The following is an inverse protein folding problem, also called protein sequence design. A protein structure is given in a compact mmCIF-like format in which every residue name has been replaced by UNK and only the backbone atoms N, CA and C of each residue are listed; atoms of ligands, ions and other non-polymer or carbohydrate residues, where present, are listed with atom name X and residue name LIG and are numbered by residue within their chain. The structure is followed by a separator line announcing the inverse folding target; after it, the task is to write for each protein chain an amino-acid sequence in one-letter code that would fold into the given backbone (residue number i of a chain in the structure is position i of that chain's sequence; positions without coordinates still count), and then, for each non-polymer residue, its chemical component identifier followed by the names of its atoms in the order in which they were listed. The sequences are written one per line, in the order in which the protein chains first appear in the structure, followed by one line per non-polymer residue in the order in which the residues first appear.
data_IF_799099102541
#
_entry.id   IF_799099102541
#
_cell.length_a   1.000
_cell.length_b   1.000
_cell.length_c   1.000
_cell.angle_alpha   90.00
_cell.angle_beta   90.00
_cell.angle_gamma   90.00
#
_symmetry.space_group_name_H-M   'P 1'
#
loop_
_entity.id
_entity.type
_entity.pdbx_description
1 polymer ?
#
# COMPACT_ATOMS: atom_id res chain seq x y z
N UNK A 1 19.30 20.11 11.52
CA UNK A 1 18.73 19.65 11.49
C UNK A 1 17.79 19.27 11.26
N UNK A 2 17.77 19.44 11.78
CA UNK A 2 16.49 19.66 11.51
C UNK A 2 16.09 18.78 11.08
N UNK A 3 15.67 18.25 11.02
CA UNK A 3 14.78 18.01 10.18
C UNK A 3 13.41 18.24 10.88
N UNK A 4 12.49 19.20 10.33
CA UNK A 4 11.02 19.20 10.23
C UNK A 4 10.45 18.54 9.95
N UNK A 5 9.91 17.96 10.27
CA UNK A 5 8.57 16.81 10.15
C UNK A 5 7.32 17.67 9.62
N UNK A 6 7.35 17.77 8.50
CA UNK A 6 5.81 17.90 8.35
C UNK A 6 4.36 16.90 8.76
N UNK A 7 3.29 17.74 9.33
CA UNK A 7 2.14 17.10 9.74
C UNK A 7 1.16 17.08 8.18
N UNK A 8 1.10 15.84 7.63
CA UNK A 8 -0.07 16.20 6.57
C UNK A 8 -1.26 15.26 6.82
N UNK A 9 -2.48 16.11 6.46
CA UNK A 9 -3.42 15.20 6.86
C UNK A 9 -3.97 14.13 5.14
N UNK A 10 -4.31 13.48 5.44
CA UNK A 10 -4.62 12.17 4.28
C UNK A 10 -6.22 11.23 4.97
N UNK A 11 -6.92 10.98 3.97
CA UNK A 11 -7.91 10.25 3.96
C UNK A 11 -7.71 8.95 3.72
N UNK A 12 -8.21 7.75 4.39
CA UNK A 12 -8.09 6.83 4.00
C UNK A 12 -8.89 6.02 4.07
N UNK A 13 -9.79 5.22 3.45
CA UNK A 13 -10.97 4.01 3.36
C UNK A 13 -12.24 5.60 4.35
N UNK A 14 -12.21 6.86 3.61
CA UNK A 14 -13.26 7.45 4.22
C UNK A 14 -12.41 8.57 5.62
N UNK A 15 -11.53 8.07 6.39
CA UNK A 15 -11.34 8.40 7.37
C UNK A 15 -10.08 9.28 7.92
N UNK A 16 -9.87 10.45 8.09
CA UNK A 16 -8.50 11.17 8.44
C UNK A 16 -7.73 11.43 9.43
N UNK A 17 -6.52 11.32 8.64
CA UNK A 17 -5.57 11.03 9.66
C UNK A 17 -4.48 11.91 9.63
N UNK A 18 -3.89 12.66 10.34
CA UNK A 18 -2.35 13.35 10.49
C UNK A 18 -1.29 12.55 10.59
N UNK A 19 -0.48 12.83 9.64
CA UNK A 19 0.94 12.09 9.43
C UNK A 19 1.48 12.90 9.18
N UNK A 20 2.65 12.52 10.48
CA UNK A 20 3.97 13.64 10.99
C UNK A 20 5.11 12.60 9.96
N UNK A 21 5.63 13.29 9.24
CA UNK A 21 6.55 12.83 8.24
C UNK A 21 8.17 13.52 8.24
N UNK A 22 8.75 12.66 7.45
CA UNK A 22 10.11 14.19 7.36
C UNK A 22 9.50 13.99 5.24
N UNK A 23 9.24 13.26 5.07
CA UNK A 23 8.41 13.44 3.78
C UNK A 23 8.30 14.74 2.91
N UNK A 24 8.03 15.23 1.87
CA UNK A 24 7.28 15.83 1.19
C UNK A 24 5.48 15.36 1.45
N UNK A 25 4.66 16.89 1.32
CA UNK A 25 3.43 16.77 1.41
C UNK A 25 2.66 16.31 0.41
N UNK A 26 3.65 16.31 -0.52
CA UNK A 26 3.01 15.67 -2.00
C UNK A 26 3.42 14.11 -1.29
N UNK A 27 4.42 13.58 -0.57
CA UNK A 27 5.31 12.06 -1.11
C UNK A 27 4.15 11.30 -0.04
N UNK A 28 3.80 12.29 0.50
CA UNK A 28 2.64 11.65 1.89
C UNK A 28 1.62 11.66 1.48
N UNK A 29 1.16 12.45 1.12
CA UNK A 29 -0.21 12.11 0.04
C UNK A 29 -0.51 10.83 -0.97
N UNK A 30 0.85 10.68 -1.72
CA UNK A 30 0.76 10.08 -2.49
C UNK A 30 1.05 8.39 -2.35
N UNK A 31 2.15 8.34 -1.17
CA UNK A 31 2.06 7.31 0.01
C UNK A 31 0.46 6.76 0.36
N UNK A 32 -0.55 7.84 0.99
CA UNK A 32 -1.34 7.60 1.24
C UNK A 32 -2.79 7.22 0.91
N UNK A 33 -2.18 7.72 -0.65
CA UNK A 33 -3.57 7.55 -1.53
C UNK A 33 -3.47 5.97 -1.86
N UNK A 34 -1.92 5.86 -2.49
CA UNK A 34 -1.53 4.11 -2.23
C UNK A 34 -1.68 3.49 -1.95
N UNK A 35 -1.87 3.23 -0.26
CA UNK A 35 -2.67 2.34 0.91
C UNK A 35 -4.03 2.29 0.65
N UNK A 36 -4.19 3.45 0.03
CA UNK A 36 -5.74 3.43 0.15
C UNK A 36 -6.22 2.83 -0.81
N UNK A 37 -5.71 3.07 -2.49
CA UNK A 37 -6.04 1.90 -3.36
C UNK A 37 -6.05 0.65 -3.04
N UNK A 38 -4.66 0.39 -2.34
CA UNK A 38 -4.68 -1.40 -2.15
C UNK A 38 -5.79 -1.70 -0.86
N UNK A 39 -5.95 -0.98 0.14
CA UNK A 39 -6.97 -1.55 0.99
C UNK A 39 -8.16 -1.46 0.12
N UNK A 40 -8.44 -0.86 -0.59
CA UNK A 40 -9.86 -0.80 -1.33
C UNK A 40 -9.78 -1.88 -2.05
N UNK A 41 -8.68 -1.99 -2.87
CA UNK A 41 -8.85 -3.69 -3.64
C UNK A 41 -8.29 -4.69 -3.07
N UNK A 42 -7.73 -4.97 -2.04
CA UNK A 42 -7.98 -5.84 -0.92
C UNK A 42 -9.35 -6.43 -1.21
N UNK A 43 -10.10 -5.40 -0.42
CA UNK A 43 -11.40 -5.80 0.35
C UNK A 43 -12.30 -6.19 -0.99
N UNK A 44 -12.30 -5.72 -1.99
CA UNK A 44 -13.04 -5.62 -3.25
C UNK A 44 -12.63 -7.25 -3.66
N UNK A 45 -11.43 -7.38 -3.99
CA UNK A 45 -11.20 -8.72 -4.36
C UNK A 45 -11.12 -9.95 -3.93
N UNK A 46 -11.23 -9.42 -2.13
CA UNK A 46 -11.57 -11.33 -1.16
C UNK A 46 -12.51 -10.55 -0.73
N UNK A 47 -13.47 -10.21 -1.55
CA UNK A 47 -14.90 -9.81 -0.62
C UNK A 47 -14.94 -9.69 1.39
N UNK A 48 -13.85 -8.99 1.63
CA UNK A 48 -13.47 -8.55 3.04
C UNK A 48 -14.42 -7.41 3.42
N UNK A 49 -15.08 -7.64 4.72
CA UNK A 49 -15.96 -5.84 4.93
C UNK A 49 -14.84 -5.60 6.19
N UNK A 50 -14.61 -6.67 6.80
CA UNK A 50 -13.68 -6.10 8.09
C UNK A 50 -12.59 -5.19 7.77
N UNK A 51 -12.12 -3.53 7.90
CA UNK A 51 -11.58 -3.13 7.46
C UNK A 51 -10.00 -3.49 7.94
N UNK A 52 -10.16 -3.70 9.06
CA UNK A 52 -8.48 -4.33 10.11
C UNK A 52 -8.04 -5.65 9.13
N UNK A 53 -8.86 -6.70 8.55
CA UNK A 53 -8.05 -7.42 8.46
C UNK A 53 -8.13 -7.36 6.94
N UNK A 54 -8.53 -6.48 6.37
CA UNK A 54 -7.99 -6.06 5.03
C UNK A 54 -6.64 -4.85 4.98
N UNK A 55 -6.90 -4.73 5.99
CA UNK A 55 -5.35 -3.09 6.69
C UNK A 55 -4.27 -4.17 6.58
N UNK A 56 -4.42 -5.46 7.26
CA UNK A 56 -2.84 -6.25 7.69
C UNK A 56 -3.34 -6.83 5.65
N UNK A 57 -3.70 -7.39 5.16
CA UNK A 57 -3.58 -8.10 4.21
C UNK A 57 -2.87 -7.42 3.03
N UNK A 58 -3.42 -5.83 2.93
CA UNK A 58 -3.01 -4.96 1.93
C UNK A 58 -1.23 -4.74 2.76
N UNK A 59 -1.10 -4.24 3.52
CA UNK A 59 0.03 -4.25 4.20
C UNK A 59 1.36 -5.09 3.97
N UNK A 60 0.80 -6.64 3.87
CA UNK A 60 1.58 -7.88 3.10
C UNK A 60 1.93 -7.35 1.85
N UNK A 61 0.38 -7.41 1.49
CA UNK A 61 0.56 -7.17 -0.02
C UNK A 61 1.50 -5.82 -1.08
N UNK A 62 1.73 -4.63 -0.26
CA UNK A 62 2.92 -3.46 -0.35
C UNK A 62 4.11 -3.82 0.36
N UNK A 63 4.61 -4.77 1.33
CA UNK A 63 5.80 -5.38 1.33
C UNK A 63 6.30 -6.30 0.44
N UNK A 64 5.58 -7.09 0.06
CA UNK A 64 5.91 -7.57 -1.18
C UNK A 64 6.26 -7.11 -2.51
N UNK A 65 5.60 -5.80 -2.57
CA UNK A 65 6.10 -5.30 -3.94
C UNK A 65 7.54 -4.91 -3.55
N UNK A 66 7.54 -4.59 -2.21
CA UNK A 66 9.03 -3.92 -1.92
C UNK A 66 10.29 -4.34 -2.53
N UNK A 67 10.01 -6.08 -1.55
CA UNK A 67 10.79 -6.77 -1.68
C UNK A 67 10.75 -7.35 -3.17
N UNK A 68 10.04 -6.93 -4.47
CA UNK A 68 10.33 -7.28 -4.93
C UNK A 68 11.04 -6.46 -6.17
N UNK A 69 10.83 -5.13 -5.63
CA UNK A 69 12.17 -4.17 -6.00
C UNK A 69 13.44 -4.20 -5.87
N UNK A 70 13.09 -4.73 -4.75
CA UNK A 70 14.52 -4.71 -4.24
C UNK A 70 15.59 -6.06 -4.61
N UNK A 71 14.96 -7.01 -5.19
CA UNK A 71 15.37 -8.31 -5.59
C UNK A 71 15.51 -7.98 -6.76
N UNK A 72 14.95 -7.24 -7.71
CA UNK A 72 15.43 -6.49 -9.04
C UNK A 72 15.97 -5.40 -9.29
N UNK A 73 16.98 -5.30 -8.14
CA UNK A 73 17.52 -3.75 -8.43
C UNK A 73 17.86 -3.40 -9.47
N UNK A 74 18.87 -4.03 -10.08
CA UNK A 74 19.52 -3.67 -11.15
C UNK A 74 18.86 -3.35 -12.37
N UNK A 75 17.09 -3.98 -12.59
CA UNK A 75 16.65 -4.17 -14.06
C UNK A 75 15.21 -3.32 -13.29
N UNK A 76 15.65 -2.06 -12.86
CA UNK A 76 14.50 -1.53 -11.92
C UNK A 76 13.77 -1.28 -13.35
N UNK A 77 14.05 -0.84 -14.25
CA UNK A 77 12.92 -0.46 -15.58
C UNK A 77 11.72 -1.28 -15.73
N UNK A 78 12.58 -2.58 -16.27
CA UNK A 78 11.54 -3.57 -16.32
C UNK A 78 10.77 -4.34 -15.18
N UNK A 79 11.12 -4.16 -13.88
CA UNK A 79 10.46 -4.33 -12.66
C UNK A 79 9.45 -3.59 -12.43
N UNK A 80 9.39 -1.86 -12.89
CA UNK A 80 8.40 -1.26 -12.07
C UNK A 80 7.50 -0.98 -13.33
N UNK A 81 7.73 -1.70 -14.41
CA UNK A 81 6.75 -1.45 -15.27
C UNK A 81 5.79 -2.53 -14.78
N UNK A 82 6.33 -4.01 -14.61
CA UNK A 82 5.62 -5.09 -14.35
C UNK A 82 4.89 -4.86 -13.22
N UNK A 83 5.44 -3.83 -12.12
CA UNK A 83 5.17 -3.99 -10.55
C UNK A 83 3.68 -2.83 -11.24
N UNK A 84 3.59 -2.31 -12.05
CA UNK A 84 2.59 -0.96 -12.06
C UNK A 84 1.43 -1.57 -13.32
N UNK A 85 1.30 -3.03 -13.75
CA UNK A 85 0.89 -3.53 -14.20
C UNK A 85 -0.12 -4.55 -13.69
N UNK A 86 0.89 -5.11 -12.34
CA UNK A 86 0.11 -6.27 -11.81
C UNK A 86 -0.21 -6.22 -10.38
N UNK A 87 -1.16 -5.83 -9.86
CA UNK A 87 -1.09 -5.67 -8.51
C UNK A 87 -1.77 -6.90 -7.91
N UNK A 88 -0.95 -7.46 -7.52
CA UNK A 88 -1.42 -8.79 -6.33
C UNK A 88 -1.57 -8.73 -5.20
N UNK A 89 -2.81 -8.09 -4.81
CA UNK A 89 -3.40 -8.79 -3.15
C UNK A 89 -3.15 -9.77 -2.96
N UNK A 90 -2.92 -9.81 -1.61
CA UNK A 90 -2.91 -10.76 -0.71
C UNK A 90 -4.45 -11.06 -0.18
N UNK A 91 -4.79 -12.21 -0.23
CA UNK A 91 -6.37 -13.00 -0.02
C UNK A 91 -6.03 -13.50 1.48
N UNK A 92 -7.33 -13.77 1.67
CA UNK A 92 -7.71 -14.64 2.86
C UNK A 92 -7.54 -16.59 2.35
N UNK A 93 -7.16 -17.18 2.78
CA UNK A 93 -7.38 -18.29 2.27
C UNK A 93 -8.00 -19.24 2.64
N UNK A 94 -8.98 -18.91 3.20
CA UNK A 94 -10.27 -19.50 3.30
C UNK A 94 -11.30 -20.27 3.29
N UNK A 95 -11.13 -19.39 1.36
CA UNK A 95 -11.89 -20.39 0.47
C UNK A 95 -11.62 -21.36 -0.31
N UNK A 96 -10.72 -21.50 0.51
CA UNK A 96 -10.09 -22.09 -1.11
C UNK A 96 -10.30 -23.63 -0.86
N UNK A 97 -10.74 -23.81 -1.10
CA UNK A 97 -10.65 -25.03 -0.81
C UNK A 97 -10.79 -25.96 -0.93
N UNK A 98 -10.66 -25.99 -1.13
CA UNK A 98 -10.57 -26.75 -1.03
C UNK A 98 -9.95 -27.16 -0.78
#
# INVERSE_FOLDING_TARGET
MSSKKNVVRVTILGDEYSIRSDASPERTRAVAEHVDNVIRETMRAGNIVETQRAAILAALSITDELFDARDSGEDLAGEMKRLSSEIRPWLPPAKRKE
#
